data_IF_784907906872
#
_entry.id   IF_784907906872
#
_cell.length_a   1.000
_cell.length_b   1.000
_cell.length_c   1.000
_cell.angle_alpha   90.00
_cell.angle_beta   90.00
_cell.angle_gamma   90.00
#
_symmetry.space_group_name_H-M   'P 1'
#
loop_
_entity.id
_entity.type
_entity.pdbx_description
1 polymer ?
#
# COMPACT_ATOMS: atom_id res chain seq x y z
N UNK A 1 9.73 -2.40 15.23
CA UNK A 1 9.16 -1.20 14.89
C UNK A 1 9.38 -1.14 13.57
N UNK A 2 8.28 -0.71 12.57
CA UNK A 2 8.71 -0.68 11.17
C UNK A 2 9.09 0.83 11.16
N UNK A 3 9.85 1.11 9.97
CA UNK A 3 10.69 2.54 9.77
C UNK A 3 10.03 2.37 8.03
N UNK A 4 9.66 4.01 8.05
CA UNK A 4 9.41 4.42 7.20
C UNK A 4 10.43 5.46 6.30
N UNK A 5 10.66 5.62 4.91
CA UNK A 5 11.54 6.57 4.19
C UNK A 5 11.22 6.64 3.23
N UNK A 6 10.23 8.75 3.14
CA UNK A 6 9.90 9.20 2.09
C UNK A 6 10.59 9.62 1.36
N UNK A 7 10.34 10.01 0.43
CA UNK A 7 11.61 10.56 -0.95
C UNK A 7 10.74 11.36 -1.92
N UNK A 8 11.12 12.28 -2.51
CA UNK A 8 10.58 13.02 -4.25
C UNK A 8 9.73 14.44 -3.61
N UNK A 9 8.83 14.60 -4.52
CA UNK A 9 8.24 15.85 -4.39
C UNK A 9 6.81 15.62 -5.71
N UNK A 10 6.20 16.53 -4.93
CA UNK A 10 5.00 16.49 -6.03
C UNK A 10 4.03 16.04 -5.48
N UNK A 11 3.72 15.48 -4.04
CA UNK A 11 3.03 14.29 -3.20
C UNK A 11 2.27 15.46 -1.92
N UNK A 12 1.52 14.73 -1.23
CA UNK A 12 1.01 15.63 0.22
C UNK A 12 1.48 14.60 1.26
N UNK A 13 2.84 14.78 1.45
CA UNK A 13 3.59 14.20 2.76
C UNK A 13 3.01 13.56 3.86
N UNK A 14 1.95 14.78 4.25
CA UNK A 14 1.15 14.37 5.98
C UNK A 14 0.58 13.24 5.39
N UNK A 15 -0.29 12.91 4.12
CA UNK A 15 -1.47 11.92 3.43
C UNK A 15 0.21 10.69 3.41
N UNK A 16 1.05 10.70 3.01
CA UNK A 16 2.10 9.64 2.79
C UNK A 16 2.31 9.15 3.96
N UNK A 17 3.08 9.95 4.66
CA UNK A 17 3.01 9.31 6.17
C UNK A 17 1.84 8.70 6.97
N UNK A 18 0.56 9.44 7.29
CA UNK A 18 -0.39 8.71 7.40
C UNK A 18 -0.67 7.56 7.24
N UNK A 19 -1.30 7.87 5.85
CA UNK A 19 -1.69 6.16 5.38
C UNK A 19 -1.27 5.34 5.69
N UNK A 20 0.51 5.34 5.35
CA UNK A 20 1.40 4.18 5.07
C UNK A 20 1.35 3.81 6.86
N UNK A 21 1.59 5.07 7.92
CA UNK A 21 1.56 4.33 9.39
C UNK A 21 0.10 3.75 9.96
N UNK A 22 -0.81 4.31 9.10
CA UNK A 22 -1.87 3.39 9.40
C UNK A 22 -1.75 2.22 9.13
N UNK A 23 -1.72 2.18 7.82
CA UNK A 23 -1.86 0.57 7.39
C UNK A 23 -0.81 -0.11 8.23
N UNK A 24 0.59 -0.08 8.54
CA UNK A 24 1.53 -0.77 9.20
C UNK A 24 0.59 -1.21 10.42
N UNK A 25 0.23 0.20 11.07
CA UNK A 25 -0.35 -0.38 13.00
C UNK A 25 -1.06 -0.93 12.74
N UNK A 26 -2.11 -0.88 11.63
CA UNK A 26 -3.45 -1.48 11.67
C UNK A 26 -3.19 -2.97 11.38
N UNK A 27 -2.61 -3.71 10.33
CA UNK A 27 -2.16 -4.47 9.91
C UNK A 27 -0.88 -5.17 10.18
N UNK A 28 -0.12 -4.95 10.44
CA UNK A 28 1.57 -5.31 10.60
C UNK A 28 2.20 -4.60 12.17
N UNK A 29 0.99 -4.63 13.29
CA UNK A 29 1.69 -3.81 14.36
C UNK A 29 2.32 -4.58 15.10
N UNK A 30 3.27 -5.83 15.12
CA UNK A 30 4.40 -6.37 15.35
C UNK A 30 5.46 -6.58 14.53
N UNK A 31 5.45 -6.35 13.11
CA UNK A 31 6.45 -6.48 12.08
C UNK A 31 7.48 -5.43 12.08
N UNK A 32 8.50 -6.16 12.11
CA UNK A 32 9.78 -4.99 11.80
C UNK A 32 9.64 -5.10 10.24
N UNK A 33 9.34 -3.86 9.83
CA UNK A 33 9.18 -3.75 8.32
C UNK A 33 9.74 -2.15 7.23
N UNK A 34 10.70 -2.22 6.76
CA UNK A 34 11.56 -0.99 6.31
C UNK A 34 10.29 -1.00 4.81
N UNK A 35 9.80 0.23 4.77
CA UNK A 35 9.17 0.46 3.29
C UNK A 35 9.92 2.23 2.69
N UNK A 36 10.27 1.87 2.01
CA UNK A 36 10.97 3.15 0.92
C UNK A 36 9.66 3.20 0.41
N UNK A 37 9.38 4.26 0.21
CA UNK A 37 8.06 5.60 -0.66
C UNK A 37 8.92 6.39 -2.02
N UNK A 38 8.67 6.31 -2.97
CA UNK A 38 9.60 7.48 -3.51
C UNK A 38 8.49 7.91 -4.76
N UNK A 39 8.41 9.03 -4.66
CA UNK A 39 7.76 9.79 -5.84
C UNK A 39 8.26 10.34 -7.13
N UNK A 40 7.94 9.87 -8.09
CA UNK A 40 8.54 10.24 -9.26
C UNK A 40 7.95 10.42 -10.25
N UNK A 41 8.09 10.67 -11.62
CA UNK A 41 7.13 10.98 -13.00
C UNK A 41 7.13 9.55 -13.42
N UNK A 42 5.92 9.09 -13.11
CA UNK A 42 5.33 7.44 -13.81
C UNK A 42 4.69 7.56 -15.60
N UNK A 43 4.29 8.98 -15.64
CA UNK A 43 3.37 8.77 -16.88
C UNK A 43 4.00 7.73 -18.17
N UNK A 44 5.04 8.01 -18.75
CA UNK A 44 5.53 7.21 -19.37
C UNK A 44 5.62 5.70 -19.63
N UNK A 45 5.80 5.35 -18.11
CA UNK A 45 5.60 3.89 -18.38
C UNK A 45 3.83 3.70 -17.85
N UNK A 46 3.00 4.51 -18.13
CA UNK A 46 1.42 3.92 -18.11
C UNK A 46 1.51 3.08 -16.88
N UNK A 47 1.84 3.55 -14.97
CA UNK A 47 1.19 3.37 -14.36
C UNK A 47 1.28 4.62 -13.13
N UNK A 48 0.58 4.20 -12.38
CA UNK A 48 0.39 5.18 -11.56
C UNK A 48 1.39 4.64 -10.02
N UNK A 49 1.76 3.65 -9.74
CA UNK A 49 2.66 2.93 -8.90
C UNK A 49 3.52 2.01 -8.95
N UNK A 50 4.58 1.41 -8.18
CA UNK A 50 4.92 -0.33 -8.17
C UNK A 50 5.16 -0.38 -6.95
N UNK A 51 5.34 -2.18 -6.43
CA UNK A 51 5.64 -2.17 -5.36
C UNK A 51 6.41 -3.69 -5.39
N UNK A 52 7.77 -3.04 -5.49
CA UNK A 52 9.01 -4.31 -5.45
C UNK A 52 9.27 -4.77 -4.12
N UNK A 53 10.24 -5.70 -3.98
CA UNK A 53 10.84 -6.34 -2.87
C UNK A 53 12.54 -5.66 -3.17
N UNK A 54 12.88 -5.11 -1.63
CA UNK A 54 14.44 -4.51 -2.01
C UNK A 54 15.55 -6.45 -1.11
N UNK A 55 15.87 -6.82 -1.82
CA UNK A 55 16.65 -7.80 -1.47
C UNK A 55 16.04 -8.71 -1.99
N UNK A 56 16.54 -10.01 -0.89
CA UNK A 56 15.99 -11.15 -1.17
C UNK A 56 14.12 -11.77 -1.05
N UNK A 57 13.64 -12.50 -1.93
CA UNK A 57 12.35 -12.62 -2.11
C UNK A 57 11.57 -13.28 -0.88
N UNK A 58 12.19 -14.14 -0.25
CA UNK A 58 12.00 -15.06 1.06
C UNK A 58 11.86 -14.65 2.25
N UNK A 59 10.45 -14.49 2.63
CA UNK A 59 10.23 -13.67 3.61
C UNK A 59 10.57 -12.22 3.95
N UNK A 60 10.08 -11.08 2.68
CA UNK A 60 10.69 -9.83 2.91
C UNK A 60 9.82 -9.64 3.69
N UNK A 61 11.07 -8.36 4.41
CA UNK A 61 10.62 -7.03 5.23
C UNK A 61 10.82 -5.85 4.81
N UNK A 62 11.46 -5.20 3.47
CA UNK A 62 11.99 -4.13 3.28
C UNK A 62 11.49 -4.06 1.55
N UNK A 63 10.49 -2.72 1.33
CA UNK A 63 9.84 -2.77 0.00
C UNK A 63 10.72 -1.23 0.07
N UNK A 64 10.45 -0.96 -1.56
CA UNK A 64 10.47 -0.24 -1.95
C UNK A 64 8.62 0.34 -2.85
N UNK A 65 8.01 1.28 -2.30
CA UNK A 65 6.88 1.49 -3.52
C UNK A 65 7.50 2.98 -3.79
N UNK A 66 7.09 3.18 -5.22
CA UNK A 66 7.37 4.37 -6.02
C UNK A 66 5.89 4.73 -6.42
N UNK A 67 5.42 6.22 -6.77
CA UNK A 67 4.17 6.50 -7.16
C UNK A 67 4.44 7.65 -7.70
N UNK A 68 3.29 7.58 -8.50
CA UNK A 68 3.53 9.13 -9.59
C UNK A 68 3.30 10.20 -8.86
N UNK A 69 3.86 11.19 -9.34
CA UNK A 69 3.58 12.26 -8.91
C UNK A 69 2.20 13.51 -8.91
N UNK A 70 2.00 14.62 -8.67
CA UNK A 70 1.20 15.76 -8.56
C UNK A 70 -0.90 14.87 -8.99
N UNK A 71 -0.74 13.39 -8.37
CA UNK A 71 -2.18 12.94 -8.26
C UNK A 71 -3.25 13.66 -7.07
N UNK A 72 -4.17 13.46 -7.73
CA UNK A 72 -5.20 14.12 -6.58
C UNK A 72 -5.28 13.36 -5.28
N UNK A 73 -5.71 13.95 -4.15
CA UNK A 73 -5.56 13.49 -2.80
C UNK A 73 -6.14 12.16 -3.39
N UNK A 74 -7.60 11.58 -3.68
CA UNK A 74 -7.68 10.47 -3.48
C UNK A 74 -7.82 9.33 -4.30
N UNK A 75 -6.95 9.70 -5.29
CA UNK A 75 -6.19 9.13 -6.55
C UNK A 75 -5.05 8.74 -5.71
N UNK A 76 -4.22 9.54 -5.19
CA UNK A 76 -2.94 9.19 -4.54
C UNK A 76 -3.17 8.36 -3.46
N UNK A 77 -4.41 8.31 -2.40
CA UNK A 77 -4.31 7.33 -1.42
C UNK A 77 -4.88 5.91 -1.87
N UNK A 78 -5.63 5.99 -2.81
CA UNK A 78 -6.09 4.77 -3.47
C UNK A 78 -4.55 3.70 -3.89
N UNK A 79 -3.74 4.89 -4.78
CA UNK A 79 -2.67 4.20 -5.70
C UNK A 79 -1.87 3.68 -4.56
N UNK A 80 -1.65 4.55 -3.19
CA UNK A 80 -0.59 4.30 -2.23
C UNK A 80 -0.94 2.48 -1.50
N UNK A 81 -2.64 2.83 -1.28
CA UNK A 81 -3.16 1.60 -0.62
C UNK A 81 -3.35 0.50 -1.37
N UNK A 82 -3.07 0.57 -2.98
CA UNK A 82 -3.22 -0.88 -3.98
C UNK A 82 -1.66 -1.15 -3.62
N UNK A 83 -0.44 -0.13 -3.68
CA UNK A 83 0.60 -0.97 -3.71
C UNK A 83 0.83 -1.25 -2.10
N UNK A 84 0.36 -0.68 -1.13
CA UNK A 84 0.59 -1.43 0.14
C UNK A 84 0.35 -2.76 0.14
N UNK A 85 -1.16 -2.56 -0.31
CA UNK A 85 -1.92 -4.13 -0.42
C UNK A 85 -1.03 -5.42 -1.22
N UNK A 86 -0.10 -4.87 -1.69
CA UNK A 86 1.14 -6.02 -2.46
C UNK A 86 2.40 -5.97 -1.56
N UNK A 87 2.23 -4.72 -1.51
CA UNK A 87 3.24 -5.58 0.32
C UNK A 87 2.82 -6.87 1.08
N UNK A 88 1.64 -6.31 1.63
CA UNK A 88 0.93 -7.30 1.89
C UNK A 88 0.73 -8.93 1.61
N UNK A 89 0.73 -8.87 0.18
CA UNK A 89 0.72 -10.14 -0.49
C UNK A 89 2.15 -10.69 0.31
N UNK A 90 3.00 -9.99 -0.22
CA UNK A 90 4.37 -10.36 -0.21
C UNK A 90 4.61 -11.10 1.73
N UNK A 91 4.05 -10.31 2.65
CA UNK A 91 4.53 -10.37 4.00
C UNK A 91 4.03 -11.60 4.16
N UNK A 92 2.11 -11.80 4.02
CA UNK A 92 1.57 -12.77 4.63
C UNK A 92 2.17 -14.17 3.56
N UNK A 93 2.84 -14.39 2.25
CA UNK A 93 3.05 -15.03 1.62
C UNK A 93 2.78 -15.88 0.74
N UNK A 94 1.10 -14.76 -0.02
CA UNK A 94 0.69 -15.07 -0.93
C UNK A 94 1.46 -14.95 -2.38
N UNK A 95 2.03 -13.75 -2.19
CA UNK A 95 2.96 -13.74 -3.00
C UNK A 95 4.14 -14.02 -3.05
N UNK A 96 5.04 -15.31 -3.65
CA UNK A 96 6.30 -15.76 -3.60
C UNK A 96 7.01 -15.66 -5.20
N UNK A 97 7.89 -15.81 -4.86
CA UNK A 97 8.96 -16.65 -6.36
C UNK A 97 8.68 -17.88 -6.08
N UNK A 98 8.52 -18.69 -7.39
CA UNK A 98 8.71 -19.82 -6.85
C UNK A 98 9.00 -20.82 -8.56
N UNK A 99 10.56 -21.23 -8.43
CA UNK A 99 11.17 -21.90 -9.47
C UNK A 99 11.24 -20.67 -10.58
N UNK A 100 11.52 -19.34 -10.42
CA UNK A 100 11.53 -18.27 -10.91
C UNK A 100 10.72 -17.26 -11.40
N UNK A 101 9.48 -18.11 -11.28
CA UNK A 101 8.31 -17.27 -11.53
C UNK A 101 7.82 -16.62 -10.45
N UNK A 102 7.15 -15.62 -10.46
CA UNK A 102 6.00 -14.56 -10.08
C UNK A 102 4.49 -15.75 -9.45
N UNK A 103 4.46 -16.03 -7.88
CA UNK A 103 3.26 -16.95 -7.90
C UNK A 103 2.41 -16.32 -7.13
N UNK A 104 0.90 -16.23 -7.17
CA UNK A 104 0.10 -16.42 -6.15
C UNK A 104 -0.82 -17.14 -5.69
N UNK A 105 -0.68 -17.56 -4.68
CA UNK A 105 -1.21 -18.37 -3.71
C UNK A 105 -0.88 -20.15 -4.36
N UNK A 106 0.62 -19.93 -4.80
CA UNK A 106 1.25 -20.74 -5.84
C UNK A 106 1.13 -21.46 -6.99
N UNK A 107 0.48 -20.44 -7.47
CA UNK A 107 -0.20 -20.53 -9.14
C UNK A 107 0.45 -19.30 -9.94
N UNK A 108 1.48 -19.45 -11.12
CA UNK A 108 1.68 -18.64 -11.78
C UNK A 108 1.30 -18.07 -12.21
N UNK A 109 1.49 -15.97 -12.28
CA UNK A 109 0.39 -15.31 -12.73
C UNK A 109 0.49 -14.78 -13.90
N UNK A 110 1.77 -15.42 -14.81
CA UNK A 110 1.78 -15.53 -16.02
C UNK A 110 0.94 -15.91 -16.77
N UNK A 111 -0.10 -16.89 -15.91
CA UNK A 111 -1.12 -17.76 -16.75
C UNK A 111 -2.70 -16.86 -16.92
N UNK A 112 -2.62 -15.84 -16.26
CA UNK A 112 -3.23 -15.08 -16.57
C UNK A 112 -3.25 -13.31 -17.49
N UNK A 113 -3.95 -12.58 -18.06
CA UNK A 113 -3.80 -11.62 -19.05
C UNK A 113 -3.22 -10.54 -17.56
N UNK A 114 -2.69 -9.33 -17.67
CA UNK A 114 -2.20 -8.91 -16.41
C UNK A 114 -3.43 -8.28 -15.55
N UNK A 115 -4.79 -7.54 -16.24
CA UNK A 115 -5.89 -7.42 -15.88
C UNK A 115 -6.57 -7.87 -14.92
N UNK A 116 -6.55 -9.41 -15.10
CA UNK A 116 -7.02 -10.52 -14.57
C UNK A 116 -5.68 -11.51 -13.44
N UNK A 117 -4.92 -10.55 -13.40
CA UNK A 117 -4.05 -11.45 -12.69
C UNK A 117 -4.36 -11.60 -10.91
N UNK A 118 -4.50 -12.82 -10.44
CA UNK A 118 -5.36 -12.84 -9.10
C UNK A 118 -4.32 -11.53 -8.39
N UNK A 119 -3.12 -12.04 -8.12
CA UNK A 119 -3.14 -10.37 -6.81
C UNK A 119 -3.46 -8.81 -7.59
N UNK A 120 -3.31 -8.59 -8.63
CA UNK A 120 -3.93 -7.62 -8.89
C UNK A 120 -5.29 -7.39 -8.50
N UNK A 121 -6.44 -8.82 -9.14
CA UNK A 121 -7.97 -8.60 -8.71
C UNK A 121 -7.74 -8.25 -7.50
N UNK A 122 -7.46 -8.91 -6.35
CA UNK A 122 -7.27 -8.59 -4.86
C UNK A 122 -7.20 -7.58 -4.40
N UNK A 123 -5.80 -6.65 -5.05
CA UNK A 123 -5.32 -5.31 -4.93
C UNK A 123 -6.10 -4.06 -5.19
N UNK A 124 -7.16 -4.37 -6.44
CA UNK A 124 -7.80 -3.73 -6.64
C UNK A 124 -9.19 -3.50 -5.57
N UNK A 125 -9.53 -4.79 -5.25
CA UNK A 125 -10.74 -4.59 -4.27
C UNK A 125 -10.32 -4.67 -3.39
N UNK A 126 -9.52 -4.59 -2.47
CA UNK A 126 -8.54 -3.84 -1.19
C UNK A 126 -8.70 -2.49 -1.30
N UNK A 127 -8.30 -2.13 -2.75
CA UNK A 127 -7.72 -0.53 -2.20
C UNK A 127 -9.40 -0.09 -2.47
N UNK A 128 -10.13 -0.14 -2.81
CA UNK A 128 -11.39 0.63 -2.28
C UNK A 128 -12.13 0.22 -0.87
N UNK A 129 -11.82 -1.15 -0.20
CA UNK A 129 -12.21 -1.27 1.25
C UNK A 129 -11.08 -0.63 2.17
N UNK A 130 -10.33 -0.70 1.77
CA UNK A 130 -9.62 -0.20 2.49
C UNK A 130 -9.24 1.81 2.51
N UNK A 131 -9.54 2.18 1.65
CA UNK A 131 -9.83 3.59 1.16
C UNK A 131 -11.31 3.95 2.20
N UNK A 132 -12.50 3.37 2.05
CA UNK A 132 -13.22 3.50 2.85
C UNK A 132 -13.32 3.13 4.33
N UNK A 133 -12.03 2.20 4.89
CA UNK A 133 -11.70 2.33 6.17
C UNK A 133 -10.84 2.95 6.92
N UNK A 134 -9.93 3.76 6.05
CA UNK A 134 -8.74 4.33 6.17
C UNK A 134 -9.53 5.53 6.76
N UNK A 135 -10.66 6.12 5.86
CA UNK A 135 -11.62 7.37 6.16
C UNK A 135 -12.47 7.13 7.14
N UNK A 136 -13.32 6.40 7.63
CA UNK A 136 -13.69 5.89 8.57
C UNK A 136 -13.02 5.78 10.33
N UNK A 137 -11.58 5.48 9.87
CA UNK A 137 -10.83 5.24 11.09
C UNK A 137 -10.79 6.62 11.41
N UNK A 138 -9.97 7.89 10.33
CA UNK A 138 -10.13 9.08 10.77
C UNK A 138 -11.12 9.98 11.46
N UNK A 139 -12.33 9.74 11.43
CA UNK A 139 -13.88 9.91 11.96
C UNK A 139 -13.69 9.98 13.17
N UNK A 140 -13.71 8.23 13.71
CA UNK A 140 -13.31 7.66 14.93
C UNK A 140 -12.00 8.21 15.98
N UNK A 141 -11.30 8.41 15.22
CA UNK A 141 -10.35 9.29 15.70
C UNK A 141 -10.70 10.78 16.54
N UNK A 142 -11.40 10.83 15.35
CA UNK A 142 -11.45 12.57 15.62
C UNK A 142 -12.83 12.80 17.00
N UNK A 143 -13.61 11.07 16.78
CA UNK A 143 -14.55 11.39 18.07
C UNK A 143 -14.37 10.99 19.20
N UNK A 144 -12.71 10.53 19.10
CA UNK A 144 -11.86 10.30 20.57
C UNK A 144 -11.47 11.45 21.06
N UNK A 145 -10.95 12.75 20.20
CA UNK A 145 -10.90 13.56 20.32
C UNK A 145 -11.47 14.87 21.31
N UNK A 146 -12.98 14.58 20.44
CA UNK A 146 -14.15 15.54 20.77
C UNK A 146 -15.20 14.90 20.92
N UNK A 147 -15.10 14.04 21.82
CA UNK A 147 -16.66 13.13 22.23
C UNK A 147 -17.91 14.44 22.62
N UNK A 148 -17.69 15.39 23.48
CA UNK A 148 -18.52 16.21 23.52
C UNK A 148 -19.06 17.35 22.85
N UNK A 149 -18.28 17.15 21.58
CA UNK A 149 -18.65 17.85 20.61
C UNK A 149 -19.59 17.49 19.89
N UNK A 150 -19.29 16.42 19.45
CA UNK A 150 -20.16 15.50 18.45
C UNK A 150 -21.34 14.69 19.02
N UNK A 151 -21.72 14.66 20.53
CA UNK A 151 -22.99 14.48 21.32
C UNK A 151 -24.23 15.78 21.56
N UNK A 152 -22.80 17.47 20.84
CA UNK A 152 -24.29 18.35 21.00
C UNK A 152 -24.66 18.43 19.79
N UNK A 153 -24.47 17.78 18.93
CA UNK A 153 -24.66 18.08 17.18
C UNK A 153 -26.31 17.18 17.08
#
# INVERSE_FOLDING_TARGET
MSVLYIDGYGYPKITCEDVTSWFLNKFFPRHKITVDIVHRGLKREGVFGYCDVVGESYRPRHFLIELDTYMDRDLYIRTLLHELTHMAQWIRGSLRHRYGKLCYCKQPVENWDYWYQPHEVEAREEEERLFEMYHYDQIDDRMIFFPNRLMKM
#
